data_IF_275884361707
#
_entry.id   IF_275884361707
#
_cell.length_a   1.000
_cell.length_b   1.000
_cell.length_c   1.000
_cell.angle_alpha   90.00
_cell.angle_beta   90.00
_cell.angle_gamma   90.00
#
_symmetry.space_group_name_H-M   'P 1'
#
loop_
_entity.id
_entity.type
_entity.pdbx_description
1 polymer ?
#
# COMPACT_ATOMS: atom_id res chain seq x y z
N UNK A 1 15.34 -18.74 -28.90
CA UNK A 1 15.22 -17.47 -28.49
C UNK A 1 13.85 -17.45 -28.29
N UNK A 2 13.02 -17.67 -29.39
CA UNK A 2 11.35 -17.99 -29.33
C UNK A 2 10.78 -18.22 -28.29
N UNK A 3 11.25 -19.98 -28.09
CA UNK A 3 10.48 -20.47 -26.61
C UNK A 3 11.13 -19.13 -25.01
N UNK A 4 12.04 -19.08 -25.28
CA UNK A 4 12.11 -18.36 -23.97
C UNK A 4 11.68 -17.06 -23.81
N UNK A 5 11.51 -16.41 -24.95
CA UNK A 5 11.04 -15.20 -24.73
C UNK A 5 9.29 -15.85 -24.53
N UNK A 6 8.44 -17.09 -25.07
CA UNK A 6 7.35 -17.26 -24.56
C UNK A 6 7.38 -17.53 -23.10
N UNK A 7 8.55 -18.08 -22.59
CA UNK A 7 8.31 -18.13 -21.23
C UNK A 7 8.72 -16.97 -20.44
N UNK A 8 8.99 -16.31 -20.86
CA UNK A 8 9.25 -14.36 -20.26
C UNK A 8 7.60 -14.11 -20.15
N UNK A 9 6.93 -13.71 -21.17
CA UNK A 9 5.47 -13.42 -21.19
C UNK A 9 4.62 -14.41 -20.62
N UNK A 10 4.95 -15.48 -20.30
CA UNK A 10 3.91 -16.11 -19.45
C UNK A 10 4.06 -15.81 -17.88
N UNK A 11 5.41 -15.84 -17.66
CA UNK A 11 6.08 -14.71 -16.09
C UNK A 11 5.39 -13.57 -16.09
N UNK A 12 5.26 -12.80 -17.25
CA UNK A 12 4.90 -11.13 -17.31
C UNK A 12 3.58 -11.51 -16.89
N UNK A 13 2.81 -12.05 -17.51
CA UNK A 13 0.96 -12.10 -17.08
C UNK A 13 0.75 -12.46 -15.79
N UNK A 14 1.90 -13.96 -15.61
CA UNK A 14 1.26 -14.31 -14.02
C UNK A 14 2.18 -13.27 -12.46
N UNK A 15 2.44 -11.80 -13.01
CA UNK A 15 3.04 -11.36 -11.97
C UNK A 15 2.19 -10.23 -11.61
N UNK A 16 1.49 -10.42 -9.99
CA UNK A 16 0.49 -10.35 -9.39
C UNK A 16 0.83 -8.90 -8.08
N UNK A 17 1.55 -8.28 -8.08
CA UNK A 17 1.77 -6.94 -7.67
C UNK A 17 2.26 -5.79 -8.63
N UNK A 18 2.85 -6.23 -9.49
CA UNK A 18 3.04 -5.71 -10.96
C UNK A 18 1.97 -4.77 -11.79
N UNK A 19 2.22 -3.31 -11.83
CA UNK A 19 0.35 -2.81 -12.98
C UNK A 19 0.48 -3.50 -14.13
N UNK A 20 -0.51 -3.25 -15.01
CA UNK A 20 -0.82 -4.10 -16.44
C UNK A 20 0.29 -3.14 -17.20
N UNK A 21 0.32 -1.43 -16.43
CA UNK A 21 1.37 -0.65 -17.29
C UNK A 21 3.02 -0.96 -17.50
N UNK A 22 3.24 -1.45 -16.11
CA UNK A 22 4.82 -1.92 -15.83
C UNK A 22 4.69 -3.31 -16.49
N UNK A 23 3.61 -4.07 -16.79
CA UNK A 23 3.72 -5.75 -17.51
C UNK A 23 3.89 -5.00 -18.90
N UNK A 24 2.95 -4.31 -19.44
CA UNK A 24 3.40 -3.81 -21.07
C UNK A 24 4.66 -3.66 -21.41
N UNK A 25 5.62 -2.41 -20.31
CA UNK A 25 7.04 -2.24 -20.46
C UNK A 25 7.50 -3.58 -20.48
N UNK A 26 7.51 -4.21 -19.56
CA UNK A 26 8.39 -5.61 -19.77
C UNK A 26 7.68 -6.56 -21.00
N UNK A 27 6.78 -6.38 -21.50
CA UNK A 27 6.54 -7.39 -23.13
C UNK A 27 7.09 -6.35 -24.11
N UNK A 28 7.28 -5.22 -24.01
CA UNK A 28 8.03 -4.49 -25.42
C UNK A 28 9.43 -4.30 -24.80
N UNK A 29 10.04 -4.86 -23.86
CA UNK A 29 11.36 -5.12 -23.50
C UNK A 29 12.38 -6.24 -24.14
N UNK A 30 10.88 -7.52 -23.56
CA UNK A 30 11.17 -8.93 -24.25
C UNK A 30 11.02 -8.51 -25.67
N UNK A 31 9.98 -7.90 -26.12
CA UNK A 31 10.54 -7.64 -27.92
C UNK A 31 11.27 -6.90 -28.64
N UNK A 32 12.09 -6.29 -27.89
CA UNK A 32 12.99 -5.59 -27.94
C UNK A 32 14.37 -6.36 -28.34
N UNK A 33 14.65 -7.06 -26.99
CA UNK A 33 15.41 -8.21 -26.89
C UNK A 33 15.81 -8.88 -28.11
N UNK A 34 17.64 -8.59 -28.92
CA UNK A 34 17.99 -9.44 -29.83
C UNK A 34 18.90 -10.54 -29.16
N UNK A 35 19.21 -10.36 -28.09
CA UNK A 35 20.48 -11.61 -27.21
C UNK A 35 19.61 -12.36 -26.19
N UNK A 36 20.34 -13.24 -25.68
CA UNK A 36 19.86 -14.03 -24.51
C UNK A 36 20.03 -13.59 -23.06
N UNK A 37 21.38 -12.83 -22.98
CA UNK A 37 21.92 -12.12 -21.98
C UNK A 37 20.68 -10.79 -21.64
N UNK A 38 20.21 -9.80 -22.87
CA UNK A 38 19.44 -9.00 -22.40
C UNK A 38 18.08 -9.66 -21.67
N UNK A 39 17.62 -10.92 -22.34
CA UNK A 39 16.61 -11.40 -21.44
C UNK A 39 17.29 -11.98 -20.10
N UNK A 40 17.85 -12.54 -20.19
CA UNK A 40 18.67 -13.40 -18.93
C UNK A 40 18.74 -11.91 -17.56
N UNK A 41 19.35 -10.78 -17.85
CA UNK A 41 18.87 -9.08 -17.62
C UNK A 41 17.76 -8.63 -16.94
N UNK A 42 16.67 -8.08 -17.99
CA UNK A 42 15.06 -8.79 -18.05
C UNK A 42 14.42 -9.17 -17.21
N UNK A 43 14.83 -10.96 -16.96
CA UNK A 43 14.58 -11.72 -15.67
C UNK A 43 14.67 -11.24 -14.58
N UNK A 44 16.06 -10.96 -14.36
CA UNK A 44 16.14 -10.74 -12.72
C UNK A 44 15.49 -9.58 -12.59
N UNK A 45 15.20 -8.19 -13.29
CA UNK A 45 14.51 -6.80 -13.16
C UNK A 45 13.17 -7.54 -13.06
N UNK A 46 12.60 -8.00 -13.55
CA UNK A 46 11.36 -8.60 -13.14
C UNK A 46 11.35 -9.41 -11.73
N UNK A 47 11.85 -10.33 -11.86
CA UNK A 47 11.70 -11.01 -10.41
C UNK A 47 12.25 -9.97 -9.10
N UNK A 48 13.34 -9.35 -8.96
CA UNK A 48 13.84 -8.14 -7.99
C UNK A 48 12.41 -6.84 -7.66
N UNK A 49 11.78 -6.82 -9.05
CA UNK A 49 10.72 -5.68 -9.13
C UNK A 49 10.05 -6.59 -8.16
N UNK A 50 9.37 -7.25 -8.68
CA UNK A 50 8.04 -7.72 -8.33
C UNK A 50 8.25 -8.59 -6.81
N UNK A 51 9.29 -9.39 -6.49
CA UNK A 51 10.00 -9.03 -4.88
C UNK A 51 9.64 -7.82 -4.12
N UNK A 52 10.31 -6.77 -4.68
CA UNK A 52 10.13 -5.55 -3.84
C UNK A 52 9.29 -5.08 -3.27
N UNK A 53 8.22 -5.22 -4.63
CA UNK A 53 6.54 -4.38 -4.86
C UNK A 53 5.82 -5.68 -3.31
N UNK A 54 6.11 -7.01 -3.55
CA UNK A 54 5.62 -7.82 -2.73
C UNK A 54 5.57 -7.14 -1.15
N UNK A 55 7.58 -6.91 -1.06
CA UNK A 55 7.47 -6.57 0.21
C UNK A 55 7.11 -4.98 0.82
N UNK A 56 7.07 -3.93 -0.06
CA UNK A 56 6.47 -2.77 0.22
C UNK A 56 4.78 -2.92 0.36
N UNK A 57 3.73 -3.92 -0.42
CA UNK A 57 2.46 -4.14 -0.02
C UNK A 57 2.26 -4.98 1.47
N UNK A 58 3.20 -5.93 1.63
CA UNK A 58 2.78 -6.27 3.09
C UNK A 58 3.64 -5.25 4.06
N UNK A 59 4.80 -4.35 3.92
CA UNK A 59 4.74 -3.68 4.76
C UNK A 59 3.39 -2.57 5.03
N UNK A 60 3.12 -1.84 4.11
CA UNK A 60 1.51 -1.29 4.15
C UNK A 60 0.59 -1.94 4.76
N UNK A 61 0.42 -3.26 4.61
CA UNK A 61 -0.68 -3.37 5.09
C UNK A 61 -0.45 -4.14 6.11
N UNK A 62 0.95 -4.66 6.96
CA UNK A 62 1.27 -4.50 8.41
C UNK A 62 1.06 -2.85 9.28
N UNK A 63 1.18 -1.43 8.31
CA UNK A 63 1.23 -0.53 9.26
C UNK A 63 -0.53 -0.45 9.45
N UNK A 64 -1.09 -0.19 8.09
CA UNK A 64 -2.53 -0.05 7.90
C UNK A 64 -3.30 -0.43 9.15
N UNK A 65 -2.68 -1.93 9.09
CA UNK A 65 -3.57 -2.97 10.59
C UNK A 65 -2.91 -2.35 11.84
N UNK A 66 -1.87 -2.10 11.89
CA UNK A 66 -1.62 -1.18 12.98
C UNK A 66 -2.24 0.06 13.83
N UNK A 67 -2.75 0.84 12.53
CA UNK A 67 -2.98 2.52 12.73
C UNK A 67 -4.81 1.86 13.49
N UNK A 68 -5.26 0.92 12.52
CA UNK A 68 -6.82 0.35 12.37
C UNK A 68 -6.94 -0.09 14.02
N UNK A 69 -6.35 -0.83 14.28
CA UNK A 69 -6.04 -1.56 15.65
C UNK A 69 -6.18 -0.32 16.89
N UNK A 70 -4.81 0.87 16.61
CA UNK A 70 -4.85 1.92 17.44
C UNK A 70 -5.93 2.51 17.64
N UNK A 71 -6.70 2.67 16.45
CA UNK A 71 -7.69 3.83 16.31
C UNK A 71 -8.84 2.67 17.34
N UNK A 72 -9.26 1.57 16.92
CA UNK A 72 -10.14 0.80 17.74
C UNK A 72 -10.09 1.23 19.75
N UNK A 73 -8.61 0.98 19.62
CA UNK A 73 -8.54 1.27 21.14
C UNK A 73 -8.60 2.39 21.48
N UNK A 74 -8.64 3.37 21.07
CA UNK A 74 -8.71 5.24 21.80
C UNK A 74 -10.61 5.17 22.23
N UNK A 75 -9.90 6.06 23.36
CA UNK A 75 -10.84 5.72 24.67
C UNK A 75 -12.31 7.01 24.27
N UNK A 76 -11.87 7.90 23.95
CA UNK A 76 -12.79 9.55 23.56
C UNK A 76 -13.04 9.57 21.97
N UNK A 77 -12.59 8.69 21.28
CA UNK A 77 -12.86 8.91 19.99
C UNK A 77 -14.92 8.11 19.46
N UNK A 78 -15.43 9.30 19.36
CA UNK A 78 -16.66 8.25 18.78
C UNK A 78 -16.26 7.39 18.03
N UNK A 79 -17.72 5.94 17.66
CA UNK A 79 -17.77 5.10 17.05
C UNK A 79 -17.78 5.19 15.57
N UNK A 80 -18.58 6.25 15.18
CA UNK A 80 -18.85 6.87 13.89
C UNK A 80 -17.20 7.52 13.38
N UNK A 81 -16.71 8.30 14.41
CA UNK A 81 -15.13 9.18 13.76
C UNK A 81 -14.66 7.96 13.90
N UNK A 82 -14.41 6.65 14.55
CA UNK A 82 -13.32 5.49 13.80
C UNK A 82 -13.56 4.82 13.27
N UNK A 83 -14.96 5.33 12.67
CA UNK A 83 -15.04 4.14 11.40
C UNK A 83 -14.67 5.00 10.13
N UNK A 84 -15.42 6.28 9.89
CA UNK A 84 -14.79 7.27 9.01
C UNK A 84 -12.95 7.20 8.96
N UNK A 85 -12.53 7.77 10.33
CA UNK A 85 -10.98 7.19 9.86
C UNK A 85 -9.88 6.16 9.56
N UNK A 86 -10.98 4.77 10.07
CA UNK A 86 -10.63 3.63 9.22
C UNK A 86 -10.62 3.73 8.11
N UNK A 87 -11.74 3.85 7.28
CA UNK A 87 -12.09 4.43 6.20
C UNK A 87 -11.03 4.84 5.07
N UNK A 88 -10.94 5.99 5.84
CA UNK A 88 -9.57 7.43 5.36
C UNK A 88 -8.36 6.30 5.29
N UNK A 89 -7.89 5.63 6.08
CA UNK A 89 -6.81 5.28 6.28
C UNK A 89 -7.02 3.82 5.10
N UNK A 90 -8.00 3.31 4.74
CA UNK A 90 -7.72 1.88 3.50
C UNK A 90 -7.43 2.87 2.23
N UNK A 91 -7.90 3.68 2.07
CA UNK A 91 -7.75 4.61 1.03
C UNK A 91 -6.36 5.17 0.67
N UNK A 92 -5.73 5.33 1.65
CA UNK A 92 -4.13 6.17 1.43
C UNK A 92 -3.40 4.99 0.84
N UNK A 93 -2.52 5.31 0.08
CA UNK A 93 -1.95 4.66 -0.71
C UNK A 93 -0.21 4.44 -0.58
N UNK A 94 0.05 5.56 0.31
CA UNK A 94 1.37 5.50 0.79
C UNK A 94 1.31 5.44 2.03
N UNK A 95 2.95 5.32 2.65
CA UNK A 95 3.24 5.05 4.31
C UNK A 95 2.77 6.52 4.67
N UNK A 96 3.47 7.44 3.79
CA UNK A 96 3.38 9.14 4.65
C UNK A 96 1.86 9.70 4.65
N UNK A 97 1.01 8.97 3.70
CA UNK A 97 -0.25 9.59 3.71
C UNK A 97 -1.14 8.86 5.08
N UNK A 98 -0.77 7.53 5.58
CA UNK A 98 -1.44 6.43 6.49
C UNK A 98 -0.87 7.65 7.53
N UNK A 99 0.53 7.92 7.62
CA UNK A 99 1.21 8.48 8.98
C UNK A 99 0.34 9.96 9.72
N UNK A 100 0.08 10.46 8.48
CA UNK A 100 -0.34 11.89 8.35
C UNK A 100 -2.15 11.98 8.71
N UNK A 101 -2.56 10.94 8.34
CA UNK A 101 -3.77 10.36 8.46
C UNK A 101 -3.85 9.99 10.24
N UNK A 102 -3.16 9.17 10.44
CA UNK A 102 -3.44 8.88 12.16
C UNK A 102 -2.50 9.95 13.07
N UNK A 103 -2.22 11.26 12.37
CA UNK A 103 -1.74 12.07 13.26
C UNK A 103 -3.13 13.26 13.61
N UNK A 104 -3.54 13.08 12.35
CA UNK A 104 -4.86 13.62 12.67
C UNK A 104 -6.14 13.14 13.38
N UNK A 105 -6.11 11.52 13.41
CA UNK A 105 -6.58 10.97 14.37
C UNK A 105 -6.87 11.30 15.93
N UNK A 106 -5.41 10.91 16.16
CA UNK A 106 -4.88 11.26 17.59
C UNK A 106 -5.42 12.50 17.89
N UNK A 107 -5.20 13.99 17.63
CA UNK A 107 -5.46 14.94 17.49
C UNK A 107 -6.98 15.07 17.52
N UNK A 108 -7.81 14.54 16.82
CA UNK A 108 -9.14 14.05 17.39
C UNK A 108 -9.30 13.78 18.56
N UNK A 109 -9.18 12.38 19.21
CA UNK A 109 -9.12 11.69 20.25
C UNK A 109 -8.68 12.69 21.25
N UNK A 110 -7.81 13.74 21.05
CA UNK A 110 -7.42 14.67 22.33
C UNK A 110 -8.59 15.84 22.50
N UNK A 111 -9.47 16.27 21.32
CA UNK A 111 -9.96 17.20 21.41
C UNK A 111 -11.39 16.83 21.86
N UNK A 112 -11.83 15.22 21.87
CA UNK A 112 -12.86 14.39 21.80
C UNK A 112 -12.49 14.32 23.69
N UNK A 113 -11.38 14.42 24.27
CA UNK A 113 -11.08 13.56 25.48
C UNK A 113 -11.36 15.44 26.30
N UNK A 114 -10.95 16.20 25.20
CA UNK A 114 -10.74 17.82 26.60
C UNK A 114 -12.07 18.12 26.14
N UNK A 115 -13.38 18.07 25.18
CA UNK A 115 -14.59 18.47 25.11
C UNK A 115 -15.65 17.49 26.21
N UNK A 116 -15.08 16.18 26.75
CA UNK A 116 -15.65 15.38 27.79
C UNK A 116 -15.58 15.99 28.86
N UNK A 117 -14.18 16.55 29.53
CA UNK A 117 -13.63 16.73 30.41
C UNK A 117 -13.93 18.57 30.42
N UNK A 118 -14.28 19.29 30.03
CA UNK A 118 -14.47 20.37 30.04
C UNK A 118 -16.15 21.16 29.43
N UNK A 119 -16.99 19.31 30.45
CA UNK A 119 -18.49 19.29 30.21
C UNK A 119 -19.09 20.71 29.79
N UNK A 120 -20.21 20.68 29.31
CA UNK A 120 -20.99 21.79 29.73
C UNK A 120 -21.63 22.43 31.06
N UNK A 121 -20.99 23.38 31.64
CA UNK A 121 -21.44 24.23 32.53
C UNK A 121 -23.14 24.72 31.57
N UNK A 122 -23.89 23.74 32.09
CA UNK A 122 -25.23 24.52 31.40
C UNK A 122 -25.66 24.98 33.08
N UNK A 123 -25.57 26.34 32.55
CA UNK A 123 -26.15 27.48 34.10
C UNK A 123 -27.83 27.44 33.55
#
# INVERSE_FOLDING_TARGET
>A
MKEIKEKIYVKIADLIYSTEETKEIYRQKVAESKSYSELDELVKIIDDGEHHLKLIQQKLFKHLRSYIWKIQRLDYLPLKDKVFWTEQLIKAELEEEMDDLFRRVLKAEENAKNNRDNGWTII
#
